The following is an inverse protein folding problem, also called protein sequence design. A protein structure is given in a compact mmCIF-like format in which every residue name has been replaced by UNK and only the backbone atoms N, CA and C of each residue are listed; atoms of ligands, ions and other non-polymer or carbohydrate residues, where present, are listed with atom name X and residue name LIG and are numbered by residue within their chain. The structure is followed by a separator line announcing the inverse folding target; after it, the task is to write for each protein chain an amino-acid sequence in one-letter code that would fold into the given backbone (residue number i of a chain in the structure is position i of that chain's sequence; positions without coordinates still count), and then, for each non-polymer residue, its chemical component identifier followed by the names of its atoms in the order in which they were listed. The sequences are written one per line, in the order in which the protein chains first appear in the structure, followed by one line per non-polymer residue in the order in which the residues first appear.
data_IF_700597577586
#
_entry.id   IF_700597577586
#
_cell.length_a   1.000
_cell.length_b   1.000
_cell.length_c   1.000
_cell.angle_alpha   90.00
_cell.angle_beta   90.00
_cell.angle_gamma   90.00
#
_symmetry.space_group_name_H-M   'P 1'
#
loop_
_entity.id
_entity.type
_entity.pdbx_description
1 polymer ?
#
# COMPACT_ATOMS: atom_id res chain seq x y z
N UNK A 1 -20.82 7.89 -15.12
CA UNK A 1 -19.39 7.48 -15.40
C UNK A 1 -18.49 7.10 -14.28
N UNK A 2 -18.42 5.26 -15.03
CA UNK A 2 -17.66 4.81 -13.61
C UNK A 2 -16.37 5.23 -13.75
N UNK A 3 -16.01 5.82 -12.13
CA UNK A 3 -14.81 6.00 -12.09
C UNK A 3 -13.87 4.88 -12.04
N UNK A 4 -12.88 4.70 -12.93
CA UNK A 4 -11.93 3.68 -12.95
C UNK A 4 -11.06 3.70 -11.78
N UNK A 5 -10.67 2.58 -11.41
CA UNK A 5 -9.97 2.01 -10.03
C UNK A 5 -9.25 2.97 -9.52
N UNK A 6 -8.35 3.46 -10.98
CA UNK A 6 -7.09 4.15 -10.83
C UNK A 6 -7.44 5.92 -10.32
N UNK A 7 -8.18 6.30 -10.55
CA UNK A 7 -8.94 7.49 -10.04
C UNK A 7 -9.36 7.62 -8.94
N UNK A 8 -10.04 6.38 -8.35
CA UNK A 8 -10.51 6.41 -6.96
C UNK A 8 -8.99 6.08 -6.17
N UNK A 9 -8.20 5.21 -6.24
CA UNK A 9 -7.09 5.09 -5.75
C UNK A 9 -5.98 6.92 -5.78
N UNK A 10 -6.14 7.65 -6.70
CA UNK A 10 -5.79 8.71 -6.72
C UNK A 10 -6.54 9.89 -5.77
N UNK A 11 -7.64 9.76 -5.99
CA UNK A 11 -8.29 10.63 -5.26
C UNK A 11 -8.20 10.12 -3.65
N UNK A 12 -8.00 8.74 -3.36
CA UNK A 12 -8.10 8.55 -1.95
C UNK A 12 -6.48 8.97 -1.13
N UNK A 13 -5.69 9.11 -2.18
CA UNK A 13 -4.43 9.38 -1.96
C UNK A 13 -4.01 10.77 -1.55
N UNK A 14 -4.94 12.15 -2.54
CA UNK A 14 -5.02 12.80 -2.41
C UNK A 14 -5.51 13.55 -0.88
N UNK A 15 -7.09 12.63 -0.74
CA UNK A 15 -7.27 13.21 0.40
C UNK A 15 -6.62 13.10 1.37
N UNK A 16 -5.56 11.69 1.54
CA UNK A 16 -5.11 10.82 2.98
C UNK A 16 -3.55 11.88 2.72
N UNK A 17 -3.43 13.15 2.36
CA UNK A 17 -1.88 13.42 2.36
C UNK A 17 -1.09 12.66 3.41
N UNK A 18 -1.07 12.31 4.44
CA UNK A 18 -0.19 11.70 5.74
C UNK A 18 0.08 10.35 5.22
N UNK A 19 -0.87 10.06 4.85
CA UNK A 19 -0.74 8.44 4.44
C UNK A 19 0.03 8.08 2.50
N UNK A 20 -0.13 9.01 2.13
CA UNK A 20 0.56 9.55 0.34
C UNK A 20 1.88 9.75 1.02
N UNK A 21 2.28 10.57 1.70
CA UNK A 21 3.89 10.71 2.75
C UNK A 21 4.30 9.62 3.29
N UNK A 22 3.52 8.87 4.12
CA UNK A 22 4.25 8.06 4.51
C UNK A 22 4.20 6.27 3.21
N UNK A 23 3.71 6.68 2.52
CA UNK A 23 4.23 5.61 1.22
C UNK A 23 4.68 6.06 0.31
N UNK A 24 5.18 7.61 0.29
CA UNK A 24 6.50 7.68 -0.46
C UNK A 24 7.63 7.59 0.01
N UNK A 25 7.68 7.52 1.71
CA UNK A 25 8.91 7.58 2.53
C UNK A 25 9.63 6.51 2.53
N UNK A 26 8.34 5.42 2.60
CA UNK A 26 8.91 3.95 2.54
C UNK A 26 9.05 3.62 0.70
N UNK A 27 8.69 4.61 -0.55
CA UNK A 27 9.23 3.88 -1.19
C UNK A 27 8.32 2.80 -1.79
N UNK A 28 6.84 2.68 -1.09
CA UNK A 28 5.82 1.92 -1.52
C UNK A 28 4.94 1.69 -2.61
N UNK A 29 4.93 3.17 -3.52
CA UNK A 29 4.43 3.89 -4.02
C UNK A 29 4.83 3.07 -6.01
N UNK A 30 4.20 2.35 -6.22
CA UNK A 30 4.61 1.58 -7.94
C UNK A 30 3.50 2.18 -8.80
N UNK A 31 3.97 1.65 -10.02
CA UNK A 31 3.14 1.74 -11.33
C UNK A 31 3.60 0.27 -11.13
N UNK A 32 1.50 -0.47 -11.10
CA UNK A 32 1.70 -1.47 -12.22
C UNK A 32 1.79 -1.73 -13.59
N UNK A 33 2.38 -2.68 -13.79
CA UNK A 33 1.95 -3.31 -15.12
C UNK A 33 1.30 -2.65 -16.40
N UNK A 34 -0.12 -2.00 -15.49
CA UNK A 34 -0.79 -1.36 -16.90
C UNK A 34 -0.91 0.38 -16.80
N UNK A 35 0.11 0.71 -15.84
CA UNK A 35 0.94 2.39 -15.17
C UNK A 35 -0.38 2.65 -14.44
N UNK A 36 -0.75 1.84 -13.40
CA UNK A 36 -1.86 2.42 -12.62
C UNK A 36 -1.39 2.49 -11.14
N UNK A 37 -1.46 3.69 -10.52
CA UNK A 37 -0.23 3.57 -9.14
C UNK A 37 -0.94 2.64 -8.36
N UNK A 38 -0.22 1.74 -7.67
CA UNK A 38 -0.56 0.73 -6.80
C UNK A 38 0.30 0.72 -5.65
N UNK A 39 0.24 0.26 -4.39
CA UNK A 39 1.36 -0.08 -3.24
C UNK A 39 1.79 -1.41 -3.34
N UNK A 40 2.93 -1.13 -3.13
CA UNK A 40 3.93 -2.33 -3.77
C UNK A 40 3.21 -3.80 -2.43
N UNK A 41 3.74 -4.91 -3.67
CA UNK A 41 2.80 -6.21 -2.89
C UNK A 41 1.41 -6.19 -2.83
N UNK A 42 0.69 -5.59 -3.71
CA UNK A 42 -0.98 -4.74 -3.37
C UNK A 42 -1.16 -4.62 -4.99
N UNK A 43 -2.34 -5.75 -5.16
CA UNK A 43 -3.06 -5.55 -6.55
C UNK A 43 -3.69 -3.55 -6.44
N UNK A 44 -4.47 -3.35 -7.65
CA UNK A 44 -4.86 -1.96 -7.25
C UNK A 44 -6.42 -2.22 -6.31
N UNK A 45 -7.09 -3.67 -6.41
CA UNK A 45 -8.10 -3.44 -5.75
C UNK A 45 -8.12 -3.06 -4.40
N UNK A 46 -6.72 -4.20 -3.48
CA UNK A 46 -6.22 -4.29 -2.58
C UNK A 46 -5.83 -2.60 -2.21
N UNK A 47 -5.21 -2.06 -2.84
CA UNK A 47 -4.41 -0.88 -2.73
C UNK A 47 -5.48 0.26 -2.48
N UNK A 48 -7.12 0.14 -3.29
CA UNK A 48 -7.99 0.87 -2.72
C UNK A 48 -8.75 0.49 -1.53
N UNK A 49 -8.95 -0.85 -1.10
CA UNK A 49 -9.04 -1.04 0.09
C UNK A 49 -8.27 -0.48 1.72
N UNK A 50 -6.55 -0.57 1.07
CA UNK A 50 -6.07 -0.50 2.02
C UNK A 50 -5.78 1.01 2.79
N UNK A 51 -5.98 1.72 1.54
CA UNK A 51 -6.50 3.50 1.18
C UNK A 51 -7.75 3.90 2.09
N UNK A 52 -8.88 2.93 2.06
CA UNK A 52 -10.28 3.28 2.13
C UNK A 52 -10.22 2.74 4.14
N UNK A 53 -9.65 1.55 4.23
CA UNK A 53 -9.50 0.69 5.65
C UNK A 53 -8.57 2.31 6.66
N UNK A 54 -7.61 2.29 6.40
CA UNK A 54 -7.02 3.14 7.40
C UNK A 54 -7.55 4.62 7.81
N UNK A 55 -8.01 5.20 6.84
CA UNK A 55 -9.24 6.64 8.07
C UNK A 55 -9.97 5.93 8.35
N UNK A 56 -11.14 4.84 7.98
CA UNK A 56 -11.75 4.44 8.93
C UNK A 56 -11.59 3.40 9.99
N UNK A 57 -10.34 2.62 10.16
CA UNK A 57 -10.01 3.09 12.27
C UNK A 57 -9.08 3.53 12.58
N UNK A 58 -8.94 4.85 12.13
CA UNK A 58 -8.49 5.85 12.67
C UNK A 58 -10.11 6.89 13.07
N UNK A 59 -10.61 7.03 12.41
CA UNK A 59 -12.08 7.84 12.96
C UNK A 59 -12.77 6.71 13.84
N UNK A 60 -12.35 5.82 14.51
CA UNK A 60 -13.34 4.88 15.47
C UNK A 60 -14.11 5.17 16.54
N UNK A 61 -14.86 6.56 16.51
CA UNK A 61 -15.66 6.90 17.44
C UNK A 61 -16.57 7.60 16.76
N UNK A 62 -17.50 5.67 16.77
CA UNK A 62 -19.18 6.07 16.68
C UNK A 62 -19.64 5.81 15.38
N UNK A 63 -18.84 5.01 13.96
CA UNK A 63 -19.62 4.73 12.73
C UNK A 63 -19.31 3.36 12.30
N UNK A 64 -19.09 2.35 13.45
CA UNK A 64 -18.94 0.81 13.04
C UNK A 64 -19.00 0.18 14.13
N UNK A 65 -19.25 -1.43 14.75
CA UNK A 65 -19.91 -1.66 15.36
C UNK A 65 -18.22 -2.33 15.99
N UNK A 66 -17.77 -2.66 17.47
CA UNK A 66 -16.83 -3.28 17.77
C UNK A 66 -16.09 -4.54 17.34
N UNK A 67 -17.37 -5.76 16.34
CA UNK A 67 -16.81 -6.82 15.68
C UNK A 67 -16.48 -6.01 13.73
N UNK A 68 -16.88 -4.97 13.63
CA UNK A 68 -16.57 -4.54 12.36
C UNK A 68 -15.26 -3.85 12.87
N UNK A 69 -15.14 -3.43 13.11
CA UNK A 69 -13.55 -1.91 13.66
C UNK A 69 -12.23 -3.13 13.65
N UNK A 70 -13.07 -4.47 14.88
CA UNK A 70 -11.94 -5.60 14.77
C UNK A 70 -11.77 -5.91 13.66
N UNK A 71 -12.81 -6.57 12.13
CA UNK A 71 -12.29 -7.09 11.12
C UNK A 71 -11.90 -6.17 9.95
N UNK A 72 -11.76 -4.73 10.31
CA UNK A 72 -11.42 -3.90 9.59
C UNK A 72 -9.87 -3.82 9.82
N UNK A 73 -9.75 -3.67 10.89
CA UNK A 73 -8.18 -3.77 11.48
C UNK A 73 -7.07 -5.24 11.20
N UNK A 74 -7.51 -6.12 11.26
CA UNK A 74 -7.08 -7.22 10.94
C UNK A 74 -7.36 -7.43 9.35
N UNK A 75 -8.22 -7.02 8.47
CA UNK A 75 -7.43 -6.84 7.29
C UNK A 75 -6.77 -5.86 7.19
N UNK A 76 -6.57 -4.54 7.74
CA UNK A 76 -5.42 -3.52 7.34
C UNK A 76 -4.29 -4.05 7.75
N UNK A 77 -4.37 -5.20 8.58
CA UNK A 77 -3.03 -5.67 9.40
C UNK A 77 -2.42 -6.83 8.26
N UNK A 78 -2.99 -7.53 7.52
CA UNK A 78 -3.17 -8.37 6.34
C UNK A 78 -2.68 -7.40 5.30
N UNK A 79 -3.25 -6.73 4.79
CA UNK A 79 -2.82 -5.98 3.73
C UNK A 79 -1.33 -4.93 4.04
N UNK A 80 -1.14 -4.38 5.28
CA UNK A 80 0.53 -3.75 5.82
C UNK A 80 1.37 -5.08 5.39
N UNK A 81 1.31 -6.03 6.26
CA UNK A 81 2.34 -7.29 6.07
C UNK A 81 2.52 -7.96 4.22
N UNK A 82 1.66 -7.64 3.92
CA UNK A 82 1.69 -7.81 2.45
C UNK A 82 3.13 -6.74 1.83
N UNK A 83 2.47 -5.32 1.85
CA UNK A 83 3.54 -4.47 1.92
C UNK A 83 4.69 -4.74 2.66
N UNK A 84 4.37 -5.20 4.21
CA UNK A 84 5.77 -5.36 4.45
C UNK A 84 7.03 -6.05 3.95
N UNK A 85 6.37 -7.20 3.61
CA UNK A 85 7.05 -8.37 2.89
C UNK A 85 7.50 -8.13 1.57
N UNK A 86 7.02 -7.43 0.57
CA UNK A 86 7.34 -6.85 -0.67
C UNK A 86 8.05 -5.78 -0.51
N UNK A 87 8.22 -5.23 0.44
CA UNK A 87 9.03 -4.28 0.34
C UNK A 87 10.49 -4.49 0.75
N UNK A 88 10.47 -5.96 1.87
CA UNK A 88 11.50 -6.68 2.09
C UNK A 88 12.58 -7.19 1.26
N UNK A 89 11.32 -8.01 0.19
CA UNK A 89 11.98 -8.28 -1.20
C UNK A 89 12.78 -7.86 -1.71
N UNK A 90 12.37 -6.47 -2.47
CA UNK A 90 12.44 -5.36 -3.07
C UNK A 90 13.51 -4.94 -2.55
N UNK A 91 14.02 -4.76 -1.09
CA UNK A 91 15.41 -4.53 -0.37
C UNK A 91 16.34 -5.65 -0.55
N UNK A 92 16.33 -6.93 -0.74
CA UNK A 92 16.73 -8.21 -0.95
C UNK A 92 17.52 -8.05 -2.14
N UNK A 93 16.48 -7.77 -3.25
CA UNK A 93 16.95 -7.63 -4.94
C UNK A 93 17.81 -6.68 -5.19
N UNK A 94 17.70 -5.54 -4.23
CA UNK A 94 18.49 -4.32 -4.03
C UNK A 94 19.67 -4.91 -3.47
N UNK A 95 19.79 -5.34 -2.88
CA UNK A 95 21.36 -5.67 -2.37
C UNK A 95 22.20 -6.58 -2.97
N UNK A 96 21.44 -7.91 -3.46
CA UNK A 96 21.61 -8.50 -4.40
C UNK A 96 22.60 -8.49 -5.22
N UNK A 97 21.60 -6.98 -6.32
CA UNK A 97 21.94 -6.85 -6.86
C UNK A 97 23.95 -5.61 -7.09
N UNK A 98 24.53 -5.47 -5.93
CA UNK A 98 25.32 -5.07 -4.81
C UNK A 98 26.61 -6.17 -5.16
N UNK A 99 26.53 -7.13 -5.23
CA UNK A 99 26.80 -8.30 -4.76
C UNK A 99 27.60 -8.84 -6.38
N UNK A 100 26.93 -8.37 -7.59
CA UNK A 100 27.78 -9.13 -8.82
C UNK A 100 28.61 -8.21 -9.72
N UNK A 101 29.28 -6.93 -8.97
CA UNK A 101 30.01 -6.69 -9.90
C UNK A 101 31.63 -6.32 -9.04
N UNK A 102 31.44 -7.33 -8.36
CA UNK A 102 33.20 -7.57 -7.77
C UNK A 102 33.97 -8.67 -7.79
N UNK A 103 33.64 -9.69 -9.43
CA UNK A 103 34.22 -11.14 -9.66
C UNK A 103 34.80 -10.60 -11.09
N UNK A 104 35.74 -9.38 -11.77
CA UNK A 104 36.01 -9.59 -13.30
C UNK A 104 37.38 -8.30 -12.79
N UNK A 105 38.34 -9.22 -12.05
CA UNK A 105 40.00 -8.15 -12.08
C UNK A 105 41.01 -8.65 -11.34
#
# INVERSE_FOLDING_TARGET
MAHTLEQKIIGLLEQETALRQWLEQMRALIKDSRGVTVIAGLSPAETEEFLRLDPQIRAHRGAMSQTEFEAARERHAELKDKIDTALQDNAIESLSDWGGAAARG
#
